data_IF_363792536303
#
_entry.id   IF_363792536303
#
_cell.length_a   1.000
_cell.length_b   1.000
_cell.length_c   1.000
_cell.angle_alpha   90.00
_cell.angle_beta   90.00
_cell.angle_gamma   90.00
#
_symmetry.space_group_name_H-M   'P 1'
#
loop_
_entity.id
_entity.type
_entity.pdbx_description
1 polymer ?
#
# COMPACT_ATOMS: atom_id res chain seq x y z
N UNK A 1 -27.00 -11.27 24.28
CA UNK A 1 -25.75 -11.35 24.67
C UNK A 1 -24.94 -10.18 24.50
N UNK A 2 -23.75 -9.81 25.49
CA UNK A 2 -23.28 -8.45 25.06
C UNK A 2 -21.88 -8.91 24.39
N UNK A 3 -21.83 -8.31 23.57
CA UNK A 3 -20.33 -8.83 23.17
C UNK A 3 -19.71 -7.81 22.75
N UNK A 4 -18.02 -7.71 23.70
CA UNK A 4 -17.03 -6.97 24.02
C UNK A 4 -16.58 -5.59 23.25
N UNK A 5 -16.95 -4.99 23.54
CA UNK A 5 -16.61 -3.41 22.66
C UNK A 5 -14.68 -3.04 23.29
N UNK A 6 -14.19 -4.33 23.20
CA UNK A 6 -12.89 -3.86 24.01
C UNK A 6 -11.79 -3.34 22.81
N UNK A 7 -11.93 -3.45 21.79
CA UNK A 7 -10.79 -3.11 20.68
C UNK A 7 -11.18 -1.99 20.11
N UNK A 8 -11.95 -1.24 20.18
CA UNK A 8 -12.46 0.02 19.35
C UNK A 8 -11.64 1.17 19.83
N UNK A 9 -10.39 1.54 19.02
CA UNK A 9 -9.92 3.20 19.49
C UNK A 9 -10.71 4.04 19.13
N UNK A 10 -11.31 4.60 20.69
CA UNK A 10 -11.66 5.91 20.63
C UNK A 10 -11.29 7.21 19.66
N UNK A 11 -12.16 7.98 19.26
CA UNK A 11 -11.97 8.88 18.34
C UNK A 11 -10.63 9.96 19.26
N UNK A 12 -10.71 10.02 20.69
CA UNK A 12 -9.57 10.92 21.25
C UNK A 12 -8.28 10.13 21.61
N UNK A 13 -8.00 8.84 21.33
CA UNK A 13 -7.05 7.84 21.52
C UNK A 13 -6.61 7.96 20.33
N UNK A 14 -7.64 8.02 19.09
CA UNK A 14 -6.76 7.84 17.52
C UNK A 14 -6.09 9.03 17.85
N UNK A 15 -6.63 10.32 17.92
CA UNK A 15 -5.98 11.65 17.29
C UNK A 15 -4.74 11.60 18.94
N UNK A 16 -4.49 11.34 19.82
CA UNK A 16 -3.87 11.16 20.47
C UNK A 16 -2.49 10.19 20.12
N UNK A 17 -2.39 8.97 19.46
CA UNK A 17 -1.80 8.39 19.12
C UNK A 17 -1.16 9.23 17.64
N UNK A 18 -2.09 10.02 16.77
CA UNK A 18 -1.89 11.04 15.60
C UNK A 18 -1.14 11.85 16.23
N UNK A 19 -1.11 12.47 17.36
CA UNK A 19 -1.05 13.95 17.86
C UNK A 19 0.57 13.89 18.12
N UNK A 20 1.12 12.64 18.16
CA UNK A 20 2.47 12.64 19.09
C UNK A 20 3.35 13.25 18.40
N UNK A 21 3.02 13.35 16.93
CA UNK A 21 4.64 14.19 15.98
C UNK A 21 4.46 15.61 16.39
N UNK A 22 5.33 15.93 16.15
CA UNK A 22 5.64 17.56 16.48
C UNK A 22 5.26 18.53 15.37
N UNK A 23 4.24 19.41 15.02
CA UNK A 23 3.37 20.35 14.55
C UNK A 23 4.49 21.37 14.74
N UNK A 24 5.06 21.50 13.32
CA UNK A 24 5.65 22.64 13.35
C UNK A 24 4.55 23.15 11.88
N UNK A 25 4.02 24.47 12.38
CA UNK A 25 3.50 25.60 12.16
C UNK A 25 3.71 26.33 10.68
N UNK A 26 3.45 25.95 9.73
CA UNK A 26 3.76 27.24 8.76
C UNK A 26 2.62 27.62 8.01
N UNK A 27 1.99 28.83 8.52
CA UNK A 27 1.13 29.61 7.74
C UNK A 27 1.78 30.15 7.03
N UNK A 28 1.44 30.56 5.58
CA UNK A 28 1.59 30.88 4.50
C UNK A 28 -0.14 31.49 3.75
N UNK A 29 0.14 32.77 3.68
CA UNK A 29 -1.01 33.80 3.32
C UNK A 29 -0.64 33.88 1.99
N UNK A 30 -2.27 33.17 0.82
CA UNK A 30 -1.59 33.88 -0.49
C UNK A 30 -2.96 34.66 -0.54
N UNK A 31 -2.57 35.49 -0.93
CA UNK A 31 -3.57 36.60 -1.56
C UNK A 31 -4.48 36.49 -3.15
N UNK A 32 -6.19 36.85 -3.26
CA UNK A 32 -6.48 36.47 -4.02
C UNK A 32 -5.96 37.69 -5.29
N UNK A 33 -5.49 37.49 -6.99
CA UNK A 33 -5.62 38.70 -7.81
C UNK A 33 -6.54 37.70 -9.21
N UNK A 34 -7.73 38.49 -9.45
CA UNK A 34 -7.98 37.71 -10.49
C UNK A 34 -7.91 37.85 -11.66
N UNK A 35 -8.10 37.36 -12.75
CA UNK A 35 -8.51 37.79 -14.08
C UNK A 35 -8.62 36.38 -14.58
N UNK A 36 -9.69 36.63 -15.75
CA UNK A 36 -10.64 35.79 -16.69
C UNK A 36 -9.27 35.94 -18.16
N UNK A 37 -9.46 34.61 -18.26
CA UNK A 37 -10.03 34.20 -19.89
C UNK A 37 -9.46 32.70 -20.67
N UNK A 38 -10.39 32.37 -21.34
CA UNK A 38 -10.75 31.05 -22.14
C UNK A 38 -9.48 30.37 -22.22
N UNK A 39 -9.97 29.07 -22.11
CA UNK A 39 -9.37 27.76 -22.72
C UNK A 39 -8.69 27.21 -22.72
N UNK A 40 -8.04 26.81 -21.66
CA UNK A 40 -6.87 26.15 -21.60
C UNK A 40 -7.04 24.61 -21.04
N UNK A 41 -6.38 23.93 -21.84
CA UNK A 41 -6.46 22.17 -20.93
C UNK A 41 -6.09 22.25 -18.91
N UNK A 42 -6.97 21.74 -18.46
CA UNK A 42 -7.32 21.77 -16.93
C UNK A 42 -5.60 20.94 -16.36
N UNK A 43 -4.94 20.42 -17.15
CA UNK A 43 -3.85 20.39 -17.00
C UNK A 43 -2.43 21.91 -16.38
N UNK A 44 -3.02 22.85 -17.13
CA UNK A 44 -2.31 24.04 -16.63
C UNK A 44 -2.45 24.59 -15.22
N UNK A 45 -3.51 24.10 -14.62
CA UNK A 45 -4.35 24.77 -13.28
C UNK A 45 -3.35 24.50 -12.32
N UNK A 46 -2.78 22.93 -12.33
CA UNK A 46 -2.21 22.72 -10.96
C UNK A 46 -0.56 22.28 -11.08
N UNK A 47 0.03 23.53 -10.19
CA UNK A 47 1.51 24.22 -10.30
C UNK A 47 2.30 22.83 -10.30
N UNK A 48 3.55 23.30 -10.72
CA UNK A 48 4.50 22.20 -10.19
C UNK A 48 5.00 21.83 -9.25
N UNK A 49 5.04 20.31 -9.72
CA UNK A 49 5.23 19.11 -8.88
C UNK A 49 6.66 19.29 -8.21
N UNK A 50 6.37 19.84 -6.55
CA UNK A 50 8.18 19.79 -6.03
C UNK A 50 9.02 18.46 -5.97
N UNK A 51 9.97 18.46 -6.02
CA UNK A 51 11.00 17.56 -5.93
C UNK A 51 11.72 17.33 -4.66
N UNK A 52 11.43 18.13 -3.74
CA UNK A 52 12.35 18.48 -2.02
C UNK A 52 11.26 18.12 -1.16
N UNK A 53 9.44 18.44 -1.53
CA UNK A 53 8.89 18.50 -0.27
C UNK A 53 7.86 16.87 -0.25
N UNK A 54 8.19 15.67 -0.51
CA UNK A 54 8.20 14.34 -0.19
C UNK A 54 8.04 13.95 1.36
N UNK A 55 7.00 13.66 1.46
CA UNK A 55 6.77 13.09 2.89
C UNK A 55 7.51 11.85 3.37
N UNK A 56 8.27 11.76 4.12
CA UNK A 56 9.07 10.39 4.82
C UNK A 56 8.60 9.84 6.07
N UNK A 57 8.92 8.93 6.58
CA UNK A 57 8.92 7.84 7.39
C UNK A 57 9.92 7.30 8.21
N UNK A 58 10.26 7.41 9.86
CA UNK A 58 11.37 5.96 9.43
C UNK A 58 11.23 5.12 10.17
N UNK A 59 11.13 3.78 9.82
CA UNK A 59 11.35 2.38 10.21
C UNK A 59 12.18 2.87 11.53
N UNK A 60 11.35 2.78 12.92
CA UNK A 60 11.98 2.36 13.99
C UNK A 60 13.07 1.65 14.28
N UNK A 61 12.94 0.54 13.51
CA UNK A 61 13.64 -0.88 14.09
C UNK A 61 15.09 -0.59 13.31
N UNK A 62 14.98 -0.01 12.08
CA UNK A 62 16.94 0.13 11.14
C UNK A 62 17.17 1.30 10.67
N UNK A 63 16.14 2.52 11.14
CA UNK A 63 16.78 4.28 10.97
C UNK A 63 16.19 4.50 9.19
N UNK A 64 15.65 3.23 8.41
CA UNK A 64 15.42 3.28 6.98
C UNK A 64 14.45 4.29 7.10
N UNK A 65 14.95 6.05 6.44
CA UNK A 65 14.18 6.92 6.17
C UNK A 65 13.25 6.70 4.38
N UNK A 66 11.91 5.89 4.40
CA UNK A 66 10.98 5.65 3.37
C UNK A 66 10.29 6.90 3.30
N UNK A 67 9.80 7.01 2.21
CA UNK A 67 8.93 7.89 1.32
C UNK A 67 7.21 7.46 1.61
N UNK A 68 6.30 8.13 1.90
CA UNK A 68 5.52 8.11 2.49
C UNK A 68 4.53 7.90 1.42
N UNK A 69 5.01 7.94 0.32
CA UNK A 69 4.11 7.29 -1.37
C UNK A 69 5.55 6.33 -1.60
N UNK A 70 4.68 4.82 -1.47
CA UNK A 70 5.28 3.81 -2.08
C UNK A 70 4.79 3.76 -3.69
N UNK A 71 5.99 2.94 -4.55
CA UNK A 71 5.80 2.49 -5.66
C UNK A 71 4.91 1.02 -5.23
N UNK A 72 3.63 0.34 -6.08
CA UNK A 72 3.15 -0.80 -6.37
C UNK A 72 3.54 -0.78 -7.51
N UNK A 73 4.75 -2.24 -7.75
CA UNK A 73 4.41 -2.53 -9.35
C UNK A 73 3.76 -3.63 -9.72
N UNK A 74 2.29 -3.67 -9.06
CA UNK A 74 1.71 -4.85 -9.61
C UNK A 74 0.86 -4.44 -10.94
N UNK A 75 0.85 -3.33 -10.86
CA UNK A 75 -0.01 -2.92 -12.53
C UNK A 75 1.07 -2.06 -13.61
N UNK A 76 2.27 -2.85 -14.01
CA UNK A 76 2.70 -2.30 -14.64
C UNK A 76 1.80 -1.47 -16.03
N UNK A 77 2.39 -0.71 -17.28
CA UNK A 77 1.97 -0.33 -18.42
C UNK A 77 2.12 -1.77 -19.51
N UNK A 78 1.44 -1.79 -19.93
CA UNK A 78 1.23 -2.95 -20.91
C UNK A 78 1.15 -2.48 -22.32
N UNK A 79 1.73 -2.72 -23.37
CA UNK A 79 1.43 -2.47 -24.85
C UNK A 79 1.33 -4.07 -25.78
N UNK A 80 0.54 -3.86 -26.71
CA UNK A 80 0.82 -5.01 -27.87
C UNK A 80 1.74 -5.23 -28.14
N UNK A 81 1.90 -6.77 -28.37
CA UNK A 81 2.98 -7.20 -28.90
C UNK A 81 3.10 -7.23 -30.32
N UNK A 82 4.67 -7.51 -30.43
CA UNK A 82 5.03 -6.52 -32.14
C UNK A 82 4.13 -7.86 -32.71
N UNK A 83 4.10 -9.12 -32.77
CA UNK A 83 3.77 -10.66 -33.04
C UNK A 83 2.15 -10.17 -33.52
N UNK A 84 1.29 -9.31 -32.34
CA UNK A 84 0.11 -9.26 -32.47
C UNK A 84 -0.35 -10.50 -31.63
N UNK A 85 0.63 -10.82 -30.76
CA UNK A 85 0.14 -12.25 -29.62
C UNK A 85 -0.31 -12.14 -28.48
N UNK A 86 -1.02 -10.85 -27.74
CA UNK A 86 -1.10 -10.95 -26.30
C UNK A 86 -0.93 -9.05 -26.42
N UNK A 87 -0.29 -9.47 -25.07
CA UNK A 87 0.11 -8.07 -24.14
C UNK A 87 1.87 -8.05 -23.67
N UNK A 88 2.25 -7.30 -24.09
CA UNK A 88 4.04 -7.36 -22.97
C UNK A 88 3.77 -6.25 -22.49
N UNK A 89 4.80 -6.31 -20.73
CA UNK A 89 5.28 -5.19 -20.25
C UNK A 89 5.73 -4.05 -20.97
N UNK A 90 5.48 -2.73 -21.09
CA UNK A 90 5.81 -1.55 -21.83
C UNK A 90 6.69 -0.95 -20.90
N UNK A 91 8.28 -1.47 -20.83
CA UNK A 91 9.19 -1.33 -20.47
C UNK A 91 9.77 -0.08 -20.39
N UNK A 92 9.58 1.04 -21.47
CA UNK A 92 10.15 2.09 -21.34
C UNK A 92 9.10 2.61 -21.00
N UNK A 93 7.82 2.56 -20.82
CA UNK A 93 6.88 3.46 -19.69
C UNK A 93 7.41 2.99 -18.30
N UNK A 94 7.63 1.48 -17.95
CA UNK A 94 8.02 1.52 -16.87
C UNK A 94 9.43 2.36 -16.25
N UNK A 95 10.25 2.57 -17.29
CA UNK A 95 11.81 2.99 -17.17
C UNK A 95 10.91 4.68 -16.25
N UNK A 96 10.57 5.40 -17.62
CA UNK A 96 9.66 6.88 -17.35
C UNK A 96 9.00 6.87 -15.67
N UNK A 97 8.38 5.89 -15.50
CA UNK A 97 7.31 6.10 -14.57
C UNK A 97 8.71 5.96 -12.98
N UNK A 98 9.37 5.16 -13.13
CA UNK A 98 10.56 4.57 -12.39
C UNK A 98 11.44 5.99 -11.73
N UNK A 99 11.98 6.70 -13.38
CA UNK A 99 12.96 7.75 -13.15
C UNK A 99 11.62 9.20 -12.19
N UNK A 100 10.86 9.33 -13.09
CA UNK A 100 10.02 10.30 -12.56
C UNK A 100 9.82 10.52 -11.08
N UNK A 101 9.32 9.32 -10.27
CA UNK A 101 8.84 8.94 -9.21
C UNK A 101 10.31 9.73 -8.12
N UNK A 102 11.35 8.67 -8.75
CA UNK A 102 12.64 8.83 -8.15
C UNK A 102 12.82 10.39 -7.60
N UNK A 103 13.12 11.00 -9.18
CA UNK A 103 13.27 12.32 -8.90
C UNK A 103 12.38 13.11 -8.46
N UNK A 104 11.15 13.12 -8.29
CA UNK A 104 10.17 13.46 -7.14
C UNK A 104 10.28 12.60 -5.57
N UNK A 105 11.63 12.22 -5.29
CA UNK A 105 11.60 11.89 -3.78
C UNK A 105 10.58 10.16 -3.55
N UNK A 106 10.11 9.56 -4.48
CA UNK A 106 9.72 8.41 -4.37
C UNK A 106 10.85 6.98 -4.01
N UNK A 107 10.51 6.71 -2.87
CA UNK A 107 11.83 5.79 -3.25
C UNK A 107 11.62 4.44 -1.96
N UNK A 108 10.51 3.76 -2.61
CA UNK A 108 9.96 2.37 -1.70
C UNK A 108 9.33 1.71 -3.49
N UNK A 109 9.80 0.49 -3.81
CA UNK A 109 9.48 -0.16 -4.85
C UNK A 109 8.84 -1.13 -4.12
N UNK A 110 7.20 -1.78 -4.54
CA UNK A 110 7.07 -2.92 -3.95
C UNK A 110 6.74 -3.83 -4.88
N UNK A 111 7.28 -5.04 -5.36
CA UNK A 111 6.72 -6.26 -6.36
C UNK A 111 6.64 -7.60 -6.00
N UNK A 112 6.29 -8.07 -6.51
CA UNK A 112 6.28 -9.60 -6.27
C UNK A 112 6.67 -10.57 -7.69
N UNK A 113 7.05 -11.93 -7.54
CA UNK A 113 7.03 -12.64 -8.03
C UNK A 113 5.78 -13.88 -8.94
N UNK A 114 4.44 -12.71 -8.47
CA UNK A 114 3.09 -13.15 -8.85
C UNK A 114 2.84 -12.27 -9.22
N UNK A 115 2.97 -11.26 -9.17
CA UNK A 115 2.32 -10.02 -9.82
C UNK A 115 3.16 -9.83 -11.75
N UNK A 116 1.45 -9.01 -12.37
CA UNK A 116 1.94 -9.03 -13.82
C UNK A 116 2.31 -10.61 -14.60
N UNK A 117 2.08 -11.56 -13.95
CA UNK A 117 2.19 -13.25 -14.69
C UNK A 117 3.61 -13.41 -14.59
N UNK A 118 3.86 -12.55 -13.50
CA UNK A 118 5.23 -13.25 -13.31
C UNK A 118 6.64 -12.14 -14.00
N UNK A 119 6.09 -11.21 -14.46
CA UNK A 119 6.73 -10.68 -15.13
C UNK A 119 7.02 -8.83 -14.36
N UNK A 120 6.92 -9.04 -13.25
CA UNK A 120 7.17 -7.84 -12.51
C UNK A 120 8.03 -7.49 -12.12
N UNK A 121 9.02 -8.61 -11.39
CA UNK A 121 10.43 -8.36 -10.63
C UNK A 121 12.01 -7.94 -11.68
N UNK A 122 11.57 -8.48 -13.19
CA UNK A 122 12.54 -8.14 -14.20
C UNK A 122 12.03 -6.83 -14.88
N UNK A 123 10.97 -6.39 -15.06
CA UNK A 123 10.70 -5.16 -15.12
C UNK A 123 10.99 -3.90 -14.22
N UNK A 124 10.80 -4.19 -13.13
CA UNK A 124 11.15 -3.58 -12.22
C UNK A 124 12.67 -3.19 -11.84
N UNK A 125 13.48 -4.67 -12.14
CA UNK A 125 14.71 -4.90 -11.60
C UNK A 125 15.95 -4.01 -12.93
N UNK A 126 15.13 -4.16 -14.36
CA UNK A 126 16.02 -3.52 -15.29
C UNK A 126 15.44 -2.05 -15.40
N UNK A 127 14.50 -1.64 -14.70
CA UNK A 127 13.93 0.26 -14.92
C UNK A 127 15.06 0.44 -13.32
N UNK A 128 15.14 -0.02 -12.16
CA UNK A 128 15.67 0.54 -10.84
C UNK A 128 17.19 0.46 -11.04
N UNK A 129 17.72 -0.44 -11.62
CA UNK A 129 19.56 -0.65 -12.31
C UNK A 129 19.76 0.52 -13.24
N UNK A 130 18.87 1.34 -13.08
CA UNK A 130 19.64 2.43 -14.03
C UNK A 130 19.54 3.82 -12.72
N UNK A 131 19.49 3.63 -11.53
CA UNK A 131 19.69 4.08 -10.35
C UNK A 131 20.76 3.86 -9.69
N UNK A 132 21.56 4.60 -8.90
CA UNK A 132 22.42 4.61 -7.59
C UNK A 132 21.45 3.46 -6.65
N UNK A 133 22.38 2.14 -6.51
CA UNK A 133 21.22 1.21 -4.97
C UNK A 133 20.96 1.38 -3.68
N UNK A 134 21.61 2.94 -3.07
CA UNK A 134 21.04 3.36 -1.95
C UNK A 134 20.22 4.25 -1.97
N UNK A 135 19.56 4.84 -3.67
CA UNK A 135 18.44 5.74 -3.88
C UNK A 135 17.39 5.25 -2.82
N UNK A 136 16.86 3.84 -3.18
CA UNK A 136 15.75 3.29 -3.20
C UNK A 136 15.70 1.92 -2.28
N UNK A 137 14.58 1.87 -1.38
CA UNK A 137 14.17 0.26 -1.21
C UNK A 137 13.68 -0.26 -1.96
N UNK A 138 13.90 -1.79 -2.02
CA UNK A 138 13.41 -2.99 -2.63
C UNK A 138 12.89 -3.85 -2.16
N UNK A 139 10.86 -4.23 -2.20
CA UNK A 139 10.23 -5.20 -1.62
C UNK A 139 10.25 -6.52 -2.65
N UNK A 140 10.12 -7.06 -2.17
CA UNK A 140 9.28 -8.34 -2.84
C UNK A 140 9.11 -9.47 -1.62
N UNK A 141 8.23 -10.54 -2.45
CA UNK A 141 7.77 -11.72 -1.95
C UNK A 141 7.95 -12.71 -1.85
N UNK A 142 7.84 -13.64 -1.06
CA UNK A 142 7.85 -15.18 -1.31
C UNK A 142 6.89 -15.68 -1.96
N UNK A 143 5.84 -16.01 -3.08
CA UNK A 143 4.58 -16.47 -3.34
C UNK A 143 4.24 -17.71 -3.78
N UNK A 144 4.92 -18.06 -2.99
CA UNK A 144 4.35 -19.75 -2.79
C UNK A 144 3.21 -20.32 -2.78
N UNK A 145 2.20 -19.80 -3.20
CA UNK A 145 0.97 -20.02 -3.26
C UNK A 145 -0.08 -21.43 -4.17
N UNK A 146 0.82 -22.06 -5.15
CA UNK A 146 0.42 -23.36 -5.68
C UNK A 146 0.96 -24.59 -4.72
N UNK A 147 0.39 -25.42 -4.05
CA UNK A 147 0.68 -26.90 -3.62
C UNK A 147 2.07 -27.38 -4.15
N UNK A 148 1.99 -26.97 -5.65
CA UNK A 148 3.61 -27.48 -6.08
C UNK A 148 5.04 -26.80 -5.90
N UNK A 149 4.57 -25.58 -5.57
CA UNK A 149 5.96 -24.57 -4.85
C UNK A 149 5.90 -24.87 -3.81
N UNK A 150 5.31 -25.70 -2.73
CA UNK A 150 5.26 -25.45 -1.18
C UNK A 150 6.46 -26.12 -1.24
N UNK A 151 7.13 -26.70 -1.43
CA UNK A 151 8.79 -27.70 -1.39
C UNK A 151 9.71 -27.03 -1.01
N UNK A 152 10.55 -27.54 -0.18
CA UNK A 152 11.93 -26.45 0.20
C UNK A 152 12.47 -25.99 -1.10
N UNK A 153 13.14 -26.81 -1.98
CA UNK A 153 13.71 -26.90 -3.23
C UNK A 153 12.49 -25.83 -4.22
N UNK A 154 11.28 -26.09 -4.24
CA UNK A 154 10.51 -24.83 -5.36
C UNK A 154 10.46 -23.24 -4.52
N UNK A 155 10.56 -23.56 -3.20
CA UNK A 155 10.19 -22.42 -2.51
C UNK A 155 12.03 -21.47 -2.67
N UNK A 156 13.16 -22.01 -2.50
CA UNK A 156 14.59 -21.35 -2.75
C UNK A 156 14.56 -21.35 -4.05
N UNK A 157 14.10 -21.77 -5.15
CA UNK A 157 14.42 -21.60 -6.67
C UNK A 157 13.61 -20.76 -6.76
N UNK A 158 12.33 -19.95 -6.13
CA UNK A 158 11.39 -18.86 -6.41
C UNK A 158 12.31 -17.44 -5.53
N UNK A 159 12.92 -17.87 -4.36
CA UNK A 159 13.71 -16.90 -3.79
C UNK A 159 14.71 -16.74 -4.36
N UNK A 160 15.71 -17.75 -5.04
CA UNK A 160 16.87 -17.04 -5.48
C UNK A 160 16.73 -16.47 -6.95
N UNK A 161 15.43 -16.88 -7.63
CA UNK A 161 14.97 -16.00 -8.84
C UNK A 161 14.47 -14.82 -9.01
N UNK A 162 14.00 -14.31 -7.45
CA UNK A 162 13.81 -12.91 -7.62
C UNK A 162 14.82 -12.46 -7.23
N UNK A 163 16.47 -12.69 -6.92
CA UNK A 163 17.57 -11.79 -6.96
C UNK A 163 18.05 -11.44 -8.54
N UNK A 164 17.97 -12.57 -9.58
CA UNK A 164 18.30 -12.44 -10.46
C UNK A 164 17.21 -11.48 -10.97
N UNK A 165 15.73 -11.76 -11.14
CA UNK A 165 15.03 -10.98 -12.16
C UNK A 165 14.89 -9.61 -11.62
N UNK A 166 15.42 -9.16 -10.11
CA UNK A 166 15.39 -7.57 -9.75
C UNK A 166 17.35 -7.34 -10.11
N UNK A 167 18.01 -8.56 -10.41
CA UNK A 167 19.41 -7.79 -10.86
C UNK A 167 20.05 -7.01 -9.03
N UNK A 168 19.97 -7.61 -7.84
CA UNK A 168 20.42 -7.40 -6.67
C UNK A 168 20.82 -8.33 -5.84
N UNK A 169 22.01 -7.97 -5.29
CA UNK A 169 22.60 -8.81 -3.96
C UNK A 169 21.75 -8.74 -2.83
N UNK A 170 20.95 -7.85 -2.59
CA UNK A 170 20.38 -7.81 -1.25
C UNK A 170 18.92 -7.09 -1.31
N UNK A 171 17.95 -7.69 -0.51
CA UNK A 171 17.01 -7.27 -0.93
C UNK A 171 16.55 -6.45 0.54
N UNK A 172 15.63 -4.98 0.52
CA UNK A 172 15.30 -4.19 1.49
C UNK A 172 14.48 -5.01 2.48
N UNK A 173 13.35 -5.09 2.08
CA UNK A 173 11.99 -6.21 2.50
C UNK A 173 11.74 -7.05 1.61
N UNK A 174 11.48 -8.07 2.79
CA UNK A 174 11.36 -9.54 1.98
C UNK A 174 9.75 -9.82 3.00
N UNK A 175 8.53 -10.38 2.29
CA UNK A 175 8.02 -10.62 2.66
C UNK A 175 7.02 -12.04 2.65
N UNK A 176 6.97 -12.63 3.57
CA UNK A 176 5.68 -13.45 3.87
C UNK A 176 4.80 -13.31 3.09
N UNK A 177 3.72 -14.04 1.58
CA UNK A 177 2.84 -12.96 0.61
C UNK A 177 1.59 -14.09 1.11
N UNK A 178 0.85 -13.01 1.28
CA UNK A 178 -0.48 -13.22 1.25
C UNK A 178 -0.51 -14.29 2.48
N UNK A 179 -0.53 -13.97 3.48
CA UNK A 179 -0.53 -14.75 4.75
C UNK A 179 -1.95 -14.55 5.36
N UNK A 180 -2.38 -15.77 6.02
CA UNK A 180 -4.03 -15.86 6.11
C UNK A 180 -5.12 -16.31 5.06
N UNK A 181 -4.35 -16.69 4.12
CA UNK A 181 -4.83 -17.33 2.40
C UNK A 181 -4.83 -18.74 2.84
N UNK A 182 -5.88 -19.69 3.12
CA UNK A 182 -5.71 -20.74 3.28
C UNK A 182 -5.53 -21.24 4.74
N UNK A 183 -5.57 -20.26 5.54
CA UNK A 183 -5.65 -20.66 7.11
C UNK A 183 -4.25 -21.16 7.70
N UNK A 184 -4.00 -22.08 8.58
CA UNK A 184 -2.72 -22.14 9.60
C UNK A 184 -2.40 -23.36 8.75
N UNK A 185 -3.39 -23.93 8.16
CA UNK A 185 -2.75 -25.74 7.17
C UNK A 185 -1.72 -24.67 6.10
N UNK A 186 -1.93 -23.72 5.40
CA UNK A 186 -1.68 -22.83 4.13
C UNK A 186 -0.12 -22.04 5.00
N UNK A 187 -0.23 -21.60 6.08
CA UNK A 187 0.84 -21.34 6.64
C UNK A 187 2.08 -21.83 6.90
N UNK A 188 1.36 -23.57 7.45
CA UNK A 188 2.76 -24.43 8.03
C UNK A 188 2.93 -25.00 6.61
N UNK A 189 2.38 -25.31 5.61
CA UNK A 189 3.36 -25.73 4.49
C UNK A 189 3.88 -25.52 3.44
N UNK A 190 3.53 -23.75 3.79
CA UNK A 190 4.62 -22.55 2.91
C UNK A 190 5.56 -22.39 3.47
N UNK A 191 5.78 -22.18 5.14
CA UNK A 191 6.87 -21.65 5.53
C UNK A 191 7.30 -22.34 6.78
N UNK A 192 6.59 -23.12 7.43
CA UNK A 192 7.08 -23.72 8.41
C UNK A 192 7.37 -24.94 8.35
N UNK A 193 6.41 -25.78 7.62
CA UNK A 193 7.02 -27.26 8.03
C UNK A 193 8.50 -27.79 7.08
N UNK A 194 8.02 -27.12 5.91
CA UNK A 194 9.05 -27.06 5.02
C UNK A 194 10.66 -25.87 5.20
N UNK A 195 10.55 -25.61 6.52
CA UNK A 195 11.52 -24.60 7.27
C UNK A 195 12.07 -23.37 6.15
N UNK A 196 11.23 -23.07 5.49
CA UNK A 196 11.49 -21.51 4.93
C UNK A 196 11.62 -20.78 5.62
N UNK A 197 10.69 -20.70 6.64
CA UNK A 197 10.79 -19.30 7.90
C UNK A 197 12.30 -19.20 8.20
N UNK A 198 12.25 -20.44 8.75
CA UNK A 198 14.10 -20.66 9.17
C UNK A 198 15.47 -19.70 8.40
N UNK A 199 15.14 -20.47 6.92
CA UNK A 199 15.81 -20.08 6.14
C UNK A 199 16.08 -18.64 5.86
N UNK A 200 15.17 -17.93 5.72
CA UNK A 200 14.41 -16.31 5.66
C UNK A 200 14.98 -15.53 7.02
N UNK A 201 14.93 -15.85 8.16
CA UNK A 201 15.64 -15.65 9.25
C UNK A 201 16.91 -15.65 9.34
N UNK A 202 17.50 -16.60 8.71
CA UNK A 202 19.20 -16.77 8.38
C UNK A 202 19.63 -15.87 7.05
N UNK A 203 18.66 -15.56 6.18
CA UNK A 203 19.06 -14.80 5.43
C UNK A 203 19.31 -13.25 6.02
N UNK A 204 18.20 -13.09 6.80
CA UNK A 204 18.16 -11.85 7.87
C UNK A 204 19.10 -11.61 8.19
N UNK A 205 20.07 -12.32 8.98
CA UNK A 205 20.98 -12.66 10.02
C UNK A 205 21.75 -11.94 8.99
N UNK A 206 22.26 -12.81 7.78
CA UNK A 206 23.25 -12.71 7.00
C UNK A 206 23.28 -10.81 5.92
N UNK A 207 21.98 -10.35 6.40
CA UNK A 207 22.20 -9.11 5.68
C UNK A 207 21.74 -9.34 4.10
N UNK A 208 21.28 -10.41 3.36
CA UNK A 208 20.54 -10.29 2.06
C UNK A 208 19.25 -10.53 1.84
N UNK A 209 18.64 -10.18 3.09
CA UNK A 209 17.65 -9.66 3.77
C UNK A 209 17.69 -8.63 5.00
N UNK A 210 17.42 -7.12 4.53
CA UNK A 210 17.39 -6.44 5.81
C UNK A 210 16.29 -6.51 6.87
N UNK A 211 14.99 -6.01 5.85
CA UNK A 211 13.70 -6.90 6.84
C UNK A 211 13.13 -7.64 6.22
N UNK A 212 12.51 -8.04 7.14
CA UNK A 212 11.50 -9.28 7.24
C UNK A 212 10.65 -9.39 7.69
N UNK A 213 9.30 -8.98 7.14
CA UNK A 213 7.57 -9.00 7.09
C UNK A 213 7.08 -9.89 6.63
N UNK A 214 5.24 -9.83 6.55
CA UNK A 214 4.92 -10.38 5.82
C UNK A 214 3.62 -9.55 5.09
N UNK A 215 2.59 -10.23 4.34
CA UNK A 215 1.54 -9.18 3.85
C UNK A 215 -0.05 -10.24 4.06
N UNK A 216 -0.30 -9.43 5.43
CA UNK A 216 -1.71 -10.08 5.52
C UNK A 216 -3.22 -10.28 4.32
N UNK A 217 -3.84 -11.13 4.01
CA UNK A 217 -4.96 -11.34 3.70
C UNK A 217 -5.38 -12.69 4.45
N UNK A 218 -7.11 -12.41 5.00
CA UNK A 218 -8.10 -13.32 5.34
C UNK A 218 -7.82 -14.09 6.85
N UNK A 219 -7.59 -14.77 6.95
CA UNK A 219 -7.98 -15.48 8.40
C UNK A 219 -6.98 -14.77 9.63
N UNK A 220 -7.54 -14.40 10.70
CA UNK A 220 -6.85 -13.47 11.54
C UNK A 220 -6.43 -14.40 12.86
N UNK A 221 -6.59 -15.50 12.37
CA UNK A 221 -6.00 -16.54 13.76
C UNK A 221 -4.47 -16.90 12.99
N UNK A 222 -4.56 -16.78 12.06
CA UNK A 222 -2.60 -16.73 11.33
C UNK A 222 -2.11 -15.48 11.68
N UNK A 223 -2.71 -14.38 11.36
CA UNK A 223 -2.09 -12.82 12.08
C UNK A 223 -1.92 -13.18 13.35
N UNK A 224 -2.55 -13.46 14.06
CA UNK A 224 -2.81 -13.29 15.50
C UNK A 224 -1.49 -14.04 15.96
N UNK A 225 -1.37 -15.41 14.93
CA UNK A 225 -0.65 -16.48 15.49
C UNK A 225 1.16 -16.14 15.28
N UNK A 226 0.98 -15.06 14.41
CA UNK A 226 2.41 -14.70 13.95
C UNK A 226 2.81 -13.65 14.76
N UNK A 227 1.61 -12.50 14.96
CA UNK A 227 1.88 -11.37 16.27
C UNK A 227 2.20 -11.71 17.44
N UNK A 228 1.92 -13.15 18.25
CA UNK A 228 2.48 -13.68 19.34
C UNK A 228 3.58 -13.95 19.19
N UNK A 229 4.48 -14.51 18.55
CA UNK A 229 5.52 -14.53 17.93
C UNK A 229 6.80 -14.09 17.56
N UNK A 230 6.11 -12.74 17.79
CA UNK A 230 7.07 -11.36 17.47
C UNK A 230 8.70 -11.40 18.99
N UNK A 231 8.05 -11.39 19.80
CA UNK A 231 9.67 -11.39 20.74
C UNK A 231 10.15 -12.54 19.88
N UNK A 232 9.73 -13.73 19.47
CA UNK A 232 10.96 -14.69 18.72
C UNK A 232 11.00 -14.45 17.33
N UNK A 233 10.08 -14.10 16.22
CA UNK A 233 10.97 -13.74 14.96
C UNK A 233 11.23 -12.49 14.76
N UNK A 234 10.76 -11.31 15.45
CA UNK A 234 11.35 -10.15 15.20
C UNK A 234 11.13 -9.40 14.06
N UNK A 235 9.84 -9.55 13.97
CA UNK A 235 9.16 -8.52 12.90
C UNK A 235 9.58 -7.62 12.60
N UNK A 236 9.88 -6.98 11.48
CA UNK A 236 10.33 -5.88 11.21
C UNK A 236 9.25 -4.70 10.52
N UNK A 237 8.70 -4.81 9.79
CA UNK A 237 7.34 -4.41 9.29
C UNK A 237 5.89 -5.94 8.89
N UNK A 238 4.92 -4.48 8.56
CA UNK A 238 3.69 -6.17 8.36
C UNK A 238 3.18 -4.83 7.47
N UNK A 239 2.37 -5.82 5.98
CA UNK A 239 2.00 -4.94 5.00
C UNK A 239 0.28 -5.39 5.42
N UNK A 240 -0.61 -4.61 5.58
CA UNK A 240 -1.99 -4.54 5.78
C UNK A 240 -2.57 -3.44 5.02
N UNK A 241 -4.52 -4.32 4.45
CA UNK A 241 -4.98 -3.73 3.99
C UNK A 241 -5.28 -2.20 5.01
N UNK A 242 -5.37 -1.18 3.97
CA UNK A 242 -6.00 0.03 5.12
C UNK A 242 -6.50 1.18 3.96
N UNK A 243 -7.88 1.14 4.25
CA UNK A 243 -8.30 2.62 3.88
C UNK A 243 -9.58 3.21 4.25
N UNK A 244 -10.23 4.19 4.24
CA UNK A 244 -11.68 4.51 5.05
C UNK A 244 -12.74 3.62 5.30
N UNK A 245 -12.60 2.66 4.12
CA UNK A 245 -14.05 1.81 4.50
C UNK A 245 -13.60 0.53 5.27
N UNK A 246 -12.44 -0.32 4.65
CA UNK A 246 -11.44 -1.35 5.47
C UNK A 246 -11.35 -1.26 6.79
N UNK A 247 -11.19 0.38 7.23
CA UNK A 247 -11.04 0.80 8.57
C UNK A 247 -12.01 0.36 9.47
N UNK A 248 -13.45 -0.11 9.46
CA UNK A 248 -14.58 -0.58 10.27
C UNK A 248 -15.52 -1.18 9.47
N UNK A 249 -14.99 -1.43 8.27
CA UNK A 249 -16.45 -2.26 7.46
C UNK A 249 -15.73 -3.03 6.40
N UNK A 250 -14.59 -4.22 7.13
CA UNK A 250 -13.72 -4.77 5.61
C UNK A 250 -14.53 -6.03 5.72
N UNK A 251 -15.07 -6.18 6.64
CA UNK A 251 -16.02 -7.54 6.21
C UNK A 251 -17.55 -7.34 5.50
N UNK A 252 -17.97 -6.13 5.45
CA UNK A 252 -18.70 -5.98 4.35
C UNK A 252 -18.35 -5.80 3.14
N UNK A 253 -16.97 -5.61 2.78
CA UNK A 253 -16.50 -5.15 1.53
C UNK A 253 -16.06 -7.22 0.67
N UNK A 254 -16.07 -7.87 2.15
CA UNK A 254 -15.17 -9.11 2.13
C UNK A 254 -15.30 -10.10 3.38
N UNK A 255 -16.36 -10.74 2.85
CA UNK A 255 -16.75 -11.90 4.57
C UNK A 255 -14.83 -12.18 5.21
N UNK A 256 -14.30 -12.54 4.43
CA UNK A 256 -12.88 -12.95 4.98
C UNK A 256 -11.77 -11.85 5.40
N UNK A 257 -12.07 -10.49 5.11
CA UNK A 257 -11.11 -9.01 5.66
C UNK A 257 -11.20 -9.02 7.16
N UNK A 258 -10.62 -8.31 7.71
CA UNK A 258 -10.79 -7.75 9.42
C UNK A 258 -10.35 -6.67 9.10
N UNK A 259 -11.33 -5.76 9.96
CA UNK A 259 -11.40 -4.45 10.26
C UNK A 259 -9.40 -3.82 10.25
N UNK A 260 -9.45 -2.91 9.57
CA UNK A 260 -7.87 -2.60 9.43
C UNK A 260 -7.84 -1.62 10.89
N UNK A 261 -8.72 -0.96 11.08
CA UNK A 261 -8.61 -0.54 13.34
C UNK A 261 -8.00 -1.78 14.07
N UNK A 262 -8.25 -3.13 13.84
CA UNK A 262 -8.24 -3.89 14.60
C UNK A 262 -6.38 -4.20 14.40
N UNK A 263 -6.06 -4.92 13.47
CA UNK A 263 -4.53 -4.94 12.15
C UNK A 263 -3.67 -3.86 12.88
N UNK A 264 -3.81 -2.44 12.64
CA UNK A 264 -3.09 -1.43 13.20
C UNK A 264 -2.96 -1.51 14.11
N UNK A 265 -4.06 -1.31 15.46
CA UNK A 265 -3.66 -1.38 16.90
C UNK A 265 -2.75 -2.53 17.39
N UNK A 266 -2.67 -3.50 16.80
CA UNK A 266 -2.09 -4.88 17.00
C UNK A 266 -0.55 -4.78 16.57
N UNK A 267 -0.34 -4.16 15.67
CA UNK A 267 1.04 -3.47 15.27
C UNK A 267 1.44 -2.27 15.94
N UNK A 268 0.92 -1.15 16.44
CA UNK A 268 1.20 -0.73 16.81
C UNK A 268 1.61 -1.09 18.67
N UNK A 269 1.10 -1.77 19.20
CA UNK A 269 1.11 -2.06 20.61
C UNK A 269 2.32 -3.00 20.38
N UNK A 270 2.89 -3.88 19.66
CA UNK A 270 4.20 -4.24 19.29
C UNK A 270 5.27 -3.67 18.28
N UNK A 271 5.46 -2.23 18.43
CA UNK A 271 6.27 -1.39 17.47
C UNK A 271 6.59 -1.40 16.10
N UNK A 272 5.53 -2.67 15.38
CA UNK A 272 5.51 -2.95 14.07
C UNK A 272 5.03 -1.79 13.42
N UNK A 273 5.88 -1.15 12.41
CA UNK A 273 5.40 -0.42 11.35
C UNK A 273 4.42 -1.12 10.29
N UNK A 274 3.69 -0.18 9.98
CA UNK A 274 2.60 -0.90 9.26
C UNK A 274 2.87 -0.84 7.77
N UNK A 275 3.09 -1.27 6.27
CA UNK A 275 2.71 -0.97 4.74
C UNK A 275 1.20 -1.25 4.80
N UNK A 276 1.12 -0.41 3.74
CA UNK A 276 -0.48 -0.12 4.12
C UNK A 276 -0.50 -0.24 2.14
N UNK A 277 -0.90 -1.39 1.76
CA UNK A 277 -1.79 -2.15 0.80
C UNK A 277 -3.69 -1.46 0.36
N UNK A 278 -4.06 -1.49 -0.80
CA UNK A 278 -5.15 -1.52 -0.87
C UNK A 278 -5.65 0.02 -0.87
N UNK A 279 -5.26 0.89 -0.33
CA UNK A 279 -5.55 2.79 0.18
C UNK A 279 -6.58 2.83 -1.01
N UNK A 280 -6.83 2.27 -2.29
CA UNK A 280 -8.21 2.93 -3.10
C UNK A 280 -9.32 1.36 -3.09
N UNK A 281 -9.24 0.28 -2.52
CA UNK A 281 -9.82 -0.56 -2.43
C UNK A 281 -10.13 -1.50 -4.04
N UNK A 282 -9.33 -1.65 -4.45
CA UNK A 282 -9.54 -1.96 -5.66
C UNK A 282 -9.29 -0.76 -7.08
N UNK A 283 -8.87 -0.15 -6.00
CA UNK A 283 -9.52 1.31 -7.47
C UNK A 283 -10.53 2.10 -7.12
N UNK A 284 -11.50 1.25 -6.31
CA UNK A 284 -13.20 1.96 -6.23
C UNK A 284 -13.30 3.39 -5.24
N UNK A 285 -12.12 3.81 -5.12
CA UNK A 285 -12.17 4.80 -3.43
C UNK A 285 -12.03 6.06 -4.99
N UNK A 286 -11.11 5.69 -5.91
CA UNK A 286 -11.02 7.01 -6.81
C UNK A 286 -12.17 6.86 -7.65
N UNK A 287 -13.79 6.13 -8.18
CA UNK A 287 -14.54 6.42 -8.61
C UNK A 287 -15.76 6.14 -7.53
N UNK A 288 -16.22 6.92 -6.90
CA UNK A 288 -17.53 7.55 -6.30
C UNK A 288 -18.37 7.61 -7.23
N UNK A 289 -19.70 7.81 -6.65
CA UNK A 289 -20.70 7.94 -7.15
C UNK A 289 -20.83 9.57 -7.17
N UNK A 290 -21.35 10.21 -8.68
CA UNK A 290 -21.47 11.32 -8.44
C UNK A 290 -21.88 12.44 -7.04
N UNK A 291 -22.79 11.77 -6.12
CA UNK A 291 -23.35 12.43 -5.09
C UNK A 291 -22.01 12.25 -3.87
N UNK A 292 -21.63 11.37 -3.74
CA UNK A 292 -20.33 11.32 -2.44
C UNK A 292 -18.96 12.03 -3.47
N UNK A 293 -18.87 11.61 -4.66
CA UNK A 293 -17.66 12.93 -5.47
C UNK A 293 -18.23 14.33 -4.62
N UNK A 294 -19.19 14.78 -5.19
CA UNK A 294 -19.70 16.57 -5.11
C UNK A 294 -19.09 16.59 -3.31
N UNK A 295 -19.59 15.99 -2.23
CA UNK A 295 -19.07 15.73 -0.91
C UNK A 295 -17.98 16.39 -0.53
N UNK A 296 -17.12 15.79 -0.77
CA UNK A 296 -15.71 15.72 -1.04
C UNK A 296 -15.18 17.04 -1.79
N UNK A 297 -15.60 17.14 -2.91
CA UNK A 297 -15.11 18.28 -3.66
C UNK A 297 -15.66 19.14 -2.91
N UNK A 298 -16.46 19.13 -2.66
CA UNK A 298 -17.22 20.65 -1.63
C UNK A 298 -16.31 21.06 -0.55
N UNK A 299 -15.57 20.06 -0.08
CA UNK A 299 -15.11 20.37 1.13
C UNK A 299 -13.17 20.32 0.73
N UNK A 300 -12.66 19.94 -0.71
CA UNK A 300 -11.62 20.16 -1.06
C UNK A 300 -11.51 20.39 -2.51
N UNK A 301 -11.74 21.33 -3.12
CA UNK A 301 -12.60 21.27 -4.95
C UNK A 301 -11.31 20.85 -5.85
N UNK A 302 -9.80 21.35 -5.42
CA UNK A 302 -8.46 20.82 -5.62
C UNK A 302 -8.12 20.07 -6.26
N UNK A 303 -8.95 18.93 -5.15
CA UNK A 303 -7.95 17.80 -4.72
C UNK A 303 -8.75 16.57 -5.57
N UNK A 304 -7.80 15.37 -6.17
CA UNK A 304 -8.53 14.59 -6.70
C UNK A 304 -9.58 13.52 -5.23
N UNK A 305 -10.60 12.84 -6.01
CA UNK A 305 -10.99 12.22 -4.92
C UNK A 305 -10.43 10.74 -4.29
N UNK A 306 -9.14 10.32 -5.46
CA UNK A 306 -8.16 9.27 -4.54
C UNK A 306 -7.24 9.92 -3.34
N UNK A 307 -6.82 11.34 -3.72
CA UNK A 307 -6.03 11.62 -2.51
C UNK A 307 -6.71 12.06 -1.08
N UNK A 308 -8.20 12.06 -0.77
CA UNK A 308 -8.66 11.09 0.41
C UNK A 308 -8.40 10.50 1.08
N UNK A 309 -8.49 8.58 0.15
CA UNK A 309 -8.03 7.47 0.21
C UNK A 309 -6.49 7.58 0.91
N UNK A 310 -5.68 8.10 0.42
CA UNK A 310 -4.02 8.35 0.75
C UNK A 310 -3.93 8.90 1.56
N UNK A 311 -4.74 10.11 1.98
CA UNK A 311 -4.16 11.10 3.26
C UNK A 311 -4.65 10.31 4.41
N UNK A 312 -5.88 9.41 4.23
CA UNK A 312 -6.87 8.84 5.17
C UNK A 312 -5.37 8.21 5.91
N UNK A 313 -5.06 6.92 4.74
CA UNK A 313 -3.82 6.18 5.11
C UNK A 313 -2.50 6.82 5.61
N UNK A 314 -2.23 7.64 4.82
CA UNK A 314 -0.85 8.59 5.46
C UNK A 314 -1.10 9.52 7.00
N UNK A 315 -2.05 9.84 7.01
CA UNK A 315 -2.47 9.69 8.67
C UNK A 315 -1.87 9.51 9.92
N UNK A 316 -1.85 8.05 9.55
CA UNK A 316 -1.17 7.68 10.43
C UNK A 316 0.23 7.16 10.80
N UNK A 317 0.59 7.40 12.36
CA UNK A 317 1.93 8.05 12.35
C UNK A 317 2.95 6.61 12.68
N UNK A 318 2.22 4.89 12.74
CA UNK A 318 2.92 4.37 12.47
C UNK A 318 2.92 3.83 11.05
N UNK A 319 2.12 3.91 9.93
CA UNK A 319 2.41 4.00 8.42
C UNK A 319 3.77 3.92 8.12
N UNK A 320 4.76 3.28 7.66
CA UNK A 320 5.40 3.67 6.98
C UNK A 320 5.42 4.03 5.50
N UNK A 321 4.52 3.08 4.42
CA UNK A 321 4.38 3.70 3.49
C UNK A 321 3.39 3.37 2.87
N UNK A 322 2.65 4.05 2.34
CA UNK A 322 1.37 3.57 1.29
C UNK A 322 1.35 3.33 -0.46
N UNK A 323 1.30 1.86 -0.22
CA UNK A 323 1.76 1.55 -1.74
C UNK A 323 0.46 1.65 -2.60
N UNK A 324 0.47 2.71 -3.80
CA UNK A 324 0.07 2.87 -5.14
C UNK A 324 0.33 2.18 -6.38
N UNK A 325 -0.58 1.67 -6.87
CA UNK A 325 -0.13 0.95 -8.46
C UNK A 325 -0.52 2.23 -9.01
N UNK A 326 0.34 2.81 -9.96
CA UNK A 326 0.26 3.97 -10.97
C UNK A 326 0.96 4.01 -12.18
N UNK A 327 -0.32 3.13 -13.03
CA UNK A 327 -0.21 2.73 -14.51
C UNK A 327 0.27 3.75 -15.04
N UNK A 328 -0.18 5.29 -15.07
CA UNK A 328 0.16 5.85 -16.10
C UNK A 328 0.83 7.11 -14.87
N UNK A 329 1.08 8.32 -15.73
CA UNK A 329 1.99 9.22 -15.64
C UNK A 329 1.15 10.41 -14.62
N UNK A 330 -0.14 10.05 -14.88
CA UNK A 330 -1.26 10.96 -14.03
C UNK A 330 -1.93 10.72 -12.76
N UNK A 331 -1.11 9.56 -12.81
CA UNK A 331 -1.74 8.38 -11.27
C UNK A 331 -0.31 8.79 -10.67
N UNK A 332 0.97 8.82 -11.32
CA UNK A 332 2.15 9.72 -10.21
C UNK A 332 2.20 10.46 -9.85
N UNK A 333 1.44 11.68 -10.80
CA UNK A 333 1.50 13.05 -10.74
C UNK A 333 0.92 13.31 -9.46
N UNK A 334 -0.50 13.15 -9.90
CA UNK A 334 -1.81 13.30 -8.77
C UNK A 334 -1.34 12.72 -7.50
N UNK A 335 -0.52 11.26 -6.70
CA UNK A 335 -0.50 10.49 -5.52
C UNK A 335 0.98 11.60 -5.43
N UNK A 336 1.78 12.14 -6.27
CA UNK A 336 3.02 12.94 -5.70
C UNK A 336 2.60 14.26 -5.19
N UNK A 337 1.80 15.04 -5.91
CA UNK A 337 0.88 16.48 -5.60
C UNK A 337 0.05 15.97 -3.65
N UNK A 338 -0.13 14.90 -3.31
CA UNK A 338 -0.95 14.23 -2.41
C UNK A 338 0.40 13.89 -1.03
N UNK A 339 1.23 13.72 -1.44
CA UNK A 339 2.40 13.13 -0.38
C UNK A 339 3.50 14.23 -0.66
N UNK A 340 3.26 15.04 -0.88
CA UNK A 340 4.13 16.53 -1.19
C UNK A 340 4.28 17.87 -0.99
N UNK A 341 3.84 18.40 0.20
CA UNK A 341 3.97 17.01 1.41
C UNK A 341 2.66 16.66 1.81
N UNK A 342 2.37 15.39 2.29
CA UNK A 342 1.38 15.00 3.06
C UNK A 342 0.40 16.08 3.86
N UNK A 343 -0.80 16.02 3.64
CA UNK A 343 -1.70 16.95 4.27
C UNK A 343 -1.92 15.98 5.67
N UNK A 344 -2.20 15.49 6.72
CA UNK A 344 -3.47 14.53 7.24
C UNK A 344 -4.91 15.36 7.44
N UNK A 345 -5.56 14.63 7.40
CA UNK A 345 -7.14 14.50 7.53
C UNK A 345 -6.88 15.11 9.28
N UNK A 346 -7.74 15.86 8.99
CA UNK A 346 -8.96 16.74 10.18
C UNK A 346 -9.60 15.41 10.92
N UNK A 347 -10.29 15.64 12.43
CA UNK A 347 -11.00 14.72 12.78
C UNK A 347 -12.65 15.12 11.96
N UNK A 348 -12.82 16.36 11.53
CA UNK A 348 -14.21 16.46 10.59
C UNK A 348 -14.33 15.56 8.94
N UNK A 349 -12.81 15.53 8.77
CA UNK A 349 -12.76 15.07 7.37
C UNK A 349 -12.29 13.64 7.26
N UNK A 350 -11.72 13.21 8.93
CA UNK A 350 -12.14 11.14 9.36
C UNK A 350 -14.11 11.25 9.25
N UNK A 351 -14.73 11.90 9.82
CA UNK A 351 -15.87 11.86 10.09
C UNK A 351 -17.11 12.04 8.60
N UNK A 352 -16.15 13.20 8.30
CA UNK A 352 -16.94 13.05 6.49
C UNK A 352 -16.53 11.91 5.74
N UNK A 353 -15.16 11.06 5.87
CA UNK A 353 -14.94 9.37 5.15
C UNK A 353 -15.30 8.04 5.92
N UNK A 354 -16.03 8.36 7.02
CA UNK A 354 -16.91 7.47 8.14
C UNK A 354 -17.90 7.55 7.55
N UNK A 355 -18.60 8.17 7.51
CA UNK A 355 -20.07 8.44 6.68
C UNK A 355 -19.92 8.46 4.99
N UNK A 356 -18.94 8.79 4.44
CA UNK A 356 -18.67 8.49 2.65
C UNK A 356 -18.95 6.95 2.76
N UNK A 357 -18.05 6.06 3.56
CA UNK A 357 -17.96 4.20 4.02
C UNK A 357 -19.16 4.07 3.80
N UNK A 358 -20.16 4.56 5.24
CA UNK A 358 -21.51 3.93 5.47
C UNK A 358 -22.61 3.84 3.97
N UNK A 359 -22.28 5.14 3.35
CA UNK A 359 -23.01 5.62 2.20
C UNK A 359 -22.53 4.44 1.17
N UNK A 360 -21.62 4.30 0.68
CA UNK A 360 -21.07 3.84 -0.13
C UNK A 360 -21.38 2.10 0.09
N UNK A 361 -21.39 1.90 0.92
CA UNK A 361 -21.54 0.19 1.25
C UNK A 361 -23.43 0.09 1.16
N UNK A 362 -24.19 1.29 1.63
CA UNK A 362 -25.35 1.29 1.70
C UNK A 362 -26.29 1.34 -0.38
N UNK A 363 -25.40 1.81 -1.10
CA UNK A 363 -25.15 2.09 -2.17
C UNK A 363 -25.15 0.79 -2.88
N UNK A 364 -24.46 -0.10 -2.08
CA UNK A 364 -23.69 -1.76 -2.89
C UNK A 364 -25.61 -2.61 -2.48
N UNK A 365 -25.48 -2.47 -1.11
CA UNK A 365 -26.56 -3.00 -0.77
C UNK A 365 -27.97 -2.97 -1.71
N UNK A 366 -28.21 -2.16 -2.10
CA UNK A 366 -29.49 -1.42 -2.90
C UNK A 366 -29.55 -1.89 -4.31
N UNK A 367 -28.18 -2.05 -4.73
CA UNK A 367 -27.84 -2.83 -6.32
C UNK A 367 -28.41 -4.32 -6.10
N UNK A 368 -27.56 -4.85 -5.18
CA UNK A 368 -28.02 -6.46 -4.90
C UNK A 368 -29.51 -6.99 -4.22
N UNK A 369 -30.05 -6.04 -4.33
CA UNK A 369 -31.48 -6.21 -3.75
C UNK A 369 -32.24 -6.03 -5.11
N UNK A 370 -32.08 -4.73 -5.72
CA UNK A 370 -32.44 -4.37 -7.31
C UNK A 370 -32.00 -5.59 -8.78
N UNK A 371 -31.28 -6.39 -8.67
CA UNK A 371 -31.16 -7.41 -10.03
C UNK A 371 -31.78 -8.43 -9.27
N UNK A 372 -32.75 -8.48 -10.22
CA UNK A 372 -33.98 -9.42 -10.63
C UNK A 372 -32.82 -11.35 -10.54
N UNK A 373 -32.81 -11.85 -9.91
CA UNK A 373 -32.58 -13.59 -9.99
C UNK A 373 -33.24 -13.87 -11.42
N UNK A 374 -32.00 -14.00 -12.29
CA UNK A 374 -32.13 -14.61 -13.40
C UNK A 374 -31.77 -15.98 -13.04
N UNK A 375 -32.81 -16.91 -13.24
CA UNK A 375 -32.96 -18.39 -13.19
C UNK A 375 -32.33 -18.60 -14.39
#
# INVERSE_FOLDING_TARGET
MKEDNKNKINRRDFFKLAGAGTLASAAALYGCSGNKNNGESESAALGEISTDKMTYRTNPNTGDRVSLLGYGCMRWPTRKRADGNGDEIDQEAVNDLIDYAIAHGVNYFDTSPAYVQGLSERATGIALKRHPREKFFLATKLSNFSPSTHSREESLAMYHRSFRDLQVDYIDYLLLHGIGMGGMEALRSRYLDNGMLDFLLKEREAGRIRNLGFSYHGDIEVFDYLLSRHDELKWDFVQIQLNYVDWRHAKEVNTRNTDAEYLYAELVKRNIPAVIMEPLLGGRLSRLNDHLMARLKQRRPQESVASWAFRFAGTFPDVLTVLSGMTYMEHLQDNLRTFSPLVPCTEEEFTLLEDTAQRMLQYLSLIHISEPTRH
#
